data_IF_551714815890
#
_entry.id   IF_551714815890
#
_cell.length_a   1.000
_cell.length_b   1.000
_cell.length_c   1.000
_cell.angle_alpha   90.00
_cell.angle_beta   90.00
_cell.angle_gamma   90.00
#
_symmetry.space_group_name_H-M   'P 1'
#
loop_
_entity.id
_entity.type
_entity.pdbx_description
1 polymer ?
#
# COMPACT_ATOMS: atom_id res chain seq x y z
N UNK A 1 -41.66 -52.94 -23.06
CA UNK A 1 -40.43 -52.17 -22.82
C UNK A 1 -40.79 -51.81 -21.47
N UNK A 2 -39.38 -51.79 -20.85
CA UNK A 2 -39.03 -51.46 -19.29
C UNK A 2 -39.33 -50.19 -19.19
N UNK A 3 -40.16 -49.04 -18.55
CA UNK A 3 -39.83 -47.60 -18.39
C UNK A 3 -38.59 -47.71 -17.65
N UNK A 4 -38.00 -46.51 -18.06
CA UNK A 4 -36.88 -46.44 -17.90
C UNK A 4 -37.35 -45.27 -16.13
N UNK A 5 -36.93 -45.28 -15.22
CA UNK A 5 -37.44 -44.46 -14.17
C UNK A 5 -35.97 -43.28 -14.07
N UNK A 6 -35.94 -42.42 -14.81
CA UNK A 6 -34.89 -41.09 -14.96
C UNK A 6 -34.82 -40.01 -13.84
N UNK A 7 -35.57 -40.59 -12.75
CA UNK A 7 -35.77 -39.64 -11.39
C UNK A 7 -34.41 -39.43 -10.86
N UNK A 8 -33.42 -40.66 -10.75
CA UNK A 8 -32.53 -40.67 -9.86
C UNK A 8 -31.48 -39.98 -10.82
N UNK A 9 -31.60 -39.96 -12.01
CA UNK A 9 -30.16 -39.40 -12.50
C UNK A 9 -30.68 -38.18 -12.68
N UNK A 10 -32.18 -37.33 -12.47
CA UNK A 10 -32.53 -35.80 -12.80
C UNK A 10 -31.80 -35.52 -11.21
N UNK A 11 -32.00 -36.30 -10.10
CA UNK A 11 -31.39 -36.09 -8.58
C UNK A 11 -29.78 -35.38 -8.85
N UNK A 12 -29.28 -36.06 -9.67
CA UNK A 12 -27.51 -36.39 -9.63
C UNK A 12 -27.58 -35.05 -10.46
N UNK A 13 -28.70 -35.02 -11.33
CA UNK A 13 -27.71 -33.75 -12.04
C UNK A 13 -27.83 -32.61 -11.32
N UNK A 14 -29.17 -31.89 -11.28
CA UNK A 14 -29.07 -31.07 -9.76
C UNK A 14 -28.24 -30.93 -8.98
N UNK A 15 -27.83 -32.14 -8.24
CA UNK A 15 -26.83 -31.83 -7.52
C UNK A 15 -25.52 -31.78 -7.72
N UNK A 16 -25.63 -32.36 -8.70
CA UNK A 16 -23.82 -31.67 -9.52
C UNK A 16 -24.01 -30.18 -10.28
N UNK A 17 -25.09 -30.56 -10.95
CA UNK A 17 -25.23 -28.78 -11.29
C UNK A 17 -25.24 -27.83 -9.78
N UNK A 18 -25.84 -27.72 -8.84
CA UNK A 18 -25.50 -27.37 -7.75
C UNK A 18 -24.34 -26.80 -7.27
N UNK A 19 -23.19 -28.14 -6.97
CA UNK A 19 -22.07 -27.93 -6.69
C UNK A 19 -21.15 -27.47 -7.33
N UNK A 20 -21.83 -27.10 -8.79
CA UNK A 20 -20.91 -26.37 -10.00
C UNK A 20 -21.10 -24.57 -9.79
N UNK A 21 -22.49 -24.78 -9.39
CA UNK A 21 -22.19 -23.19 -8.89
C UNK A 21 -21.91 -22.61 -7.48
N UNK A 22 -21.79 -23.27 -6.59
CA UNK A 22 -21.02 -23.53 -5.07
C UNK A 22 -19.78 -22.83 -6.23
N UNK A 23 -18.94 -23.92 -6.17
CA UNK A 23 -17.66 -24.25 -6.69
C UNK A 23 -17.56 -22.78 -7.35
N UNK A 24 -18.36 -22.41 -8.78
CA UNK A 24 -18.26 -21.56 -9.52
C UNK A 24 -17.98 -19.90 -8.75
N UNK A 25 -19.12 -19.45 -7.82
CA UNK A 25 -19.55 -18.53 -6.88
C UNK A 25 -18.18 -18.28 -6.11
N UNK A 26 -17.80 -19.55 -5.20
CA UNK A 26 -16.58 -19.29 -4.56
C UNK A 26 -15.23 -18.64 -5.15
N UNK A 27 -14.97 -19.56 -6.38
CA UNK A 27 -14.31 -18.91 -7.60
C UNK A 27 -14.47 -17.93 -8.15
N UNK A 28 -15.51 -17.25 -8.52
CA UNK A 28 -15.72 -16.39 -8.71
C UNK A 28 -15.61 -14.55 -7.56
N UNK A 29 -15.89 -14.80 -6.22
CA UNK A 29 -15.75 -14.15 -5.24
C UNK A 29 -14.57 -13.58 -4.69
N UNK A 30 -13.71 -14.79 -4.93
CA UNK A 30 -11.87 -14.82 -5.03
C UNK A 30 -11.45 -13.58 -6.35
N UNK A 31 -12.08 -14.22 -7.15
CA UNK A 31 -11.28 -13.24 -8.57
C UNK A 31 -12.21 -12.02 -8.60
N UNK A 32 -13.43 -11.61 -7.90
CA UNK A 32 -13.70 -10.25 -7.91
C UNK A 32 -14.23 -9.32 -6.59
N UNK A 33 -13.20 -10.52 -5.53
CA UNK A 33 -13.24 -9.42 -4.83
C UNK A 33 -12.79 -7.70 -5.06
N UNK A 34 -13.12 -7.09 -4.43
CA UNK A 34 -12.88 -5.53 -4.49
C UNK A 34 -11.00 -5.44 -4.12
N UNK A 35 -10.47 -5.05 -5.59
CA UNK A 35 -8.96 -5.21 -5.62
C UNK A 35 -8.55 -3.63 -5.01
N UNK A 36 -8.89 -3.95 -4.34
CA UNK A 36 -8.32 -2.66 -2.61
C UNK A 36 -6.50 -2.36 -3.31
N UNK A 37 -6.42 -0.87 -3.36
CA UNK A 37 -5.14 -0.36 -3.64
C UNK A 37 -4.22 -1.40 -3.34
N UNK A 38 -2.65 -1.53 -4.26
CA UNK A 38 -1.71 -2.26 -4.25
C UNK A 38 -0.79 -1.41 -3.55
N UNK A 39 -1.08 -0.85 -2.28
CA UNK A 39 -0.39 -0.41 -1.21
C UNK A 39 1.05 -1.08 -1.20
N UNK A 40 0.84 -2.74 -0.38
CA UNK A 40 1.41 -3.62 -0.38
C UNK A 40 2.20 -4.40 -0.84
N UNK A 41 2.14 -4.12 -2.74
CA UNK A 41 2.56 -4.49 -3.73
C UNK A 41 2.63 -6.23 -3.66
N UNK A 42 1.47 -6.80 -2.76
CA UNK A 42 0.90 -7.98 -2.55
C UNK A 42 -0.82 -8.00 -2.92
N UNK A 43 -0.97 -9.56 -3.03
CA UNK A 43 -2.54 -9.50 -3.10
C UNK A 43 -2.93 -9.99 -1.90
N UNK A 44 -4.60 -9.44 -1.66
CA UNK A 44 -5.07 -9.04 -0.50
C UNK A 44 -5.25 -10.23 0.51
N UNK A 45 -5.30 -11.99 0.08
CA UNK A 45 -4.66 -12.63 0.52
C UNK A 45 -3.64 -12.83 1.40
N UNK A 46 -2.54 -12.37 0.57
CA UNK A 46 -1.03 -12.33 0.97
C UNK A 46 -1.05 -11.30 2.14
N UNK A 47 -1.53 -10.41 2.04
CA UNK A 47 -1.20 -9.21 3.30
C UNK A 47 -2.20 -9.99 4.27
N UNK A 48 -3.42 -10.60 4.22
CA UNK A 48 -4.50 -10.71 5.92
C UNK A 48 -3.46 -12.17 6.21
N UNK A 49 -3.00 -13.34 5.80
CA UNK A 49 -2.02 -14.46 5.80
C UNK A 49 -0.64 -13.34 7.03
N UNK A 50 0.06 -12.60 6.22
CA UNK A 50 1.04 -11.89 6.99
C UNK A 50 0.96 -10.77 7.87
N UNK A 51 -0.31 -10.47 8.26
CA UNK A 51 -0.22 -9.25 8.48
C UNK A 51 0.67 -9.45 10.25
N UNK A 52 0.19 -10.41 10.75
CA UNK A 52 0.67 -9.97 12.06
C UNK A 52 2.36 -9.93 11.70
N UNK A 53 2.86 -11.11 11.24
CA UNK A 53 4.15 -10.41 10.86
C UNK A 53 4.74 -9.13 10.25
N UNK A 54 3.78 -8.56 9.74
CA UNK A 54 4.45 -7.32 9.27
C UNK A 54 3.90 -6.17 10.40
N UNK A 55 2.76 -6.41 11.34
CA UNK A 55 2.84 -5.98 11.87
C UNK A 55 4.32 -5.60 13.26
N UNK A 56 5.11 -6.67 13.20
CA UNK A 56 5.69 -6.79 14.23
C UNK A 56 7.09 -6.20 13.46
N UNK A 57 7.21 -6.73 11.75
CA UNK A 57 8.49 -5.44 11.29
C UNK A 57 7.98 -3.92 11.57
N UNK A 58 6.57 -3.52 11.38
CA UNK A 58 6.40 -1.99 11.84
C UNK A 58 6.73 -1.72 13.17
N UNK A 59 6.60 -2.55 14.62
CA UNK A 59 6.64 -2.26 15.68
C UNK A 59 8.04 -2.13 15.74
N UNK A 60 9.34 -3.30 15.60
CA UNK A 60 10.51 -3.54 15.47
C UNK A 60 10.95 -2.16 14.77
N UNK A 61 10.44 -1.68 13.73
CA UNK A 61 11.11 -0.49 12.93
C UNK A 61 11.28 1.05 13.83
N UNK A 62 9.78 0.95 14.54
CA UNK A 62 9.37 2.03 14.93
C UNK A 62 10.16 2.24 16.10
N UNK A 63 10.47 0.88 16.78
CA UNK A 63 12.11 1.17 18.49
C UNK A 63 13.26 0.72 17.54
N UNK A 64 13.68 1.04 16.63
CA UNK A 64 14.73 1.15 15.85
C UNK A 64 15.30 2.34 15.34
N UNK A 65 14.34 2.80 14.39
CA UNK A 65 14.19 4.24 13.71
C UNK A 65 13.32 5.11 13.98
N UNK A 66 13.50 6.39 13.20
CA UNK A 66 12.91 7.51 13.53
C UNK A 66 12.91 8.19 11.70
N UNK A 67 11.62 7.99 11.23
CA UNK A 67 11.82 8.35 9.88
C UNK A 67 10.87 9.42 9.14
N UNK A 68 11.12 10.53 8.53
CA UNK A 68 10.61 11.80 8.42
C UNK A 68 11.12 11.99 6.85
N UNK A 69 9.84 12.69 6.27
CA UNK A 69 9.92 13.34 4.63
C UNK A 69 9.04 14.49 4.38
N UNK A 70 9.21 15.09 3.52
CA UNK A 70 8.65 16.46 3.48
C UNK A 70 9.40 16.76 1.67
N UNK A 71 8.70 17.51 1.13
CA UNK A 71 8.86 17.89 -0.07
C UNK A 71 9.60 19.53 -0.03
N UNK A 72 9.38 20.11 1.42
CA UNK A 72 10.07 21.17 1.63
C UNK A 72 11.52 21.13 2.59
N UNK A 73 12.44 21.06 3.05
CA UNK A 73 13.76 20.97 3.76
C UNK A 73 12.73 20.85 4.95
N UNK A 74 13.15 19.89 6.13
CA UNK A 74 13.02 18.93 7.17
C UNK A 74 12.56 19.85 8.17
N UNK A 75 13.33 21.08 8.06
CA UNK A 75 13.05 22.26 9.21
C UNK A 75 12.13 22.49 9.74
N UNK A 76 10.69 22.67 8.38
CA UNK A 76 9.53 23.56 8.61
C UNK A 76 8.03 22.56 9.07
N UNK A 77 8.64 21.17 8.29
CA UNK A 77 6.92 20.46 8.71
C UNK A 77 7.19 19.21 8.44
N UNK A 78 7.90 18.49 8.97
CA UNK A 78 8.76 17.08 8.43
C UNK A 78 7.30 16.35 8.89
N UNK A 79 6.83 15.29 8.21
CA UNK A 79 5.82 14.37 8.22
C UNK A 79 6.51 12.87 8.35
N UNK A 80 5.28 11.67 9.15
CA UNK A 80 6.31 10.83 9.36
C UNK A 80 5.21 9.84 8.68
N UNK A 81 5.49 8.97 7.71
CA UNK A 81 4.74 8.23 7.25
C UNK A 81 4.31 6.89 8.03
N UNK A 82 3.43 6.04 7.82
CA UNK A 82 2.37 4.96 8.53
C UNK A 82 2.24 4.49 7.69
N UNK A 83 2.35 3.21 9.07
CA UNK A 83 1.55 1.70 8.07
C UNK A 83 0.38 1.86 7.35
N UNK A 84 0.19 1.35 6.07
CA UNK A 84 -1.15 1.34 5.78
C UNK A 84 -2.36 1.08 5.60
N UNK A 85 -2.23 0.16 6.96
CA UNK A 85 -2.81 -0.43 7.82
C UNK A 85 -3.74 0.75 8.60
N UNK A 86 -3.34 1.56 9.57
CA UNK A 86 -3.73 2.93 9.85
C UNK A 86 -4.10 3.75 8.94
N UNK A 87 -4.17 3.94 7.52
CA UNK A 87 -4.77 4.90 6.76
C UNK A 87 -6.02 5.27 6.52
N UNK A 88 -6.74 5.73 7.04
CA UNK A 88 -8.37 6.15 7.13
C UNK A 88 -8.43 6.87 5.96
N UNK A 89 -9.63 5.63 5.51
CA UNK A 89 -10.66 5.93 4.36
C UNK A 89 -11.28 6.79 4.56
N UNK A 90 -11.33 7.91 3.55
CA UNK A 90 -11.69 9.39 3.35
C UNK A 90 -13.44 9.48 3.50
N UNK A 91 -14.23 8.07 3.76
CA UNK A 91 -15.95 8.35 3.63
C UNK A 91 -16.37 8.86 4.80
N UNK A 92 -17.18 9.97 4.08
CA UNK A 92 -18.21 10.89 5.04
C UNK A 92 -17.79 11.55 5.68
N UNK A 93 -16.30 11.81 6.70
CA UNK A 93 -16.24 12.78 7.54
C UNK A 93 -15.21 13.63 7.25
N UNK A 94 -16.01 15.35 7.23
CA UNK A 94 -15.11 16.71 6.12
C UNK A 94 -14.19 16.87 7.15
N UNK A 95 -14.27 16.51 8.18
CA UNK A 95 -13.19 17.73 9.45
C UNK A 95 -11.95 16.29 9.62
N UNK A 96 -11.90 14.68 9.14
CA UNK A 96 -11.34 14.29 8.97
C UNK A 96 -10.65 14.39 7.24
N UNK A 97 -11.32 14.19 6.91
CA UNK A 97 -10.73 14.87 4.94
C UNK A 97 -10.06 16.47 5.21
N UNK A 98 -10.50 17.20 5.90
CA UNK A 98 -9.41 18.20 6.00
C UNK A 98 -8.10 17.96 6.70
N UNK A 99 -8.11 17.63 7.90
CA UNK A 99 -6.93 16.91 8.57
C UNK A 99 -5.92 16.27 7.75
N UNK A 100 -6.61 14.95 7.14
CA UNK A 100 -5.78 14.40 6.03
C UNK A 100 -5.18 15.15 5.21
N UNK A 101 -5.69 16.32 4.49
CA UNK A 101 -5.81 17.36 3.54
C UNK A 101 -4.14 18.04 4.14
N UNK A 102 -4.37 18.69 5.79
CA UNK A 102 -3.48 19.32 6.07
C UNK A 102 -2.21 18.90 6.43
N UNK A 103 -2.38 17.40 6.68
CA UNK A 103 -0.99 16.29 6.45
C UNK A 103 -0.90 16.16 5.40
N UNK A 104 -0.81 16.02 3.96
CA UNK A 104 -0.62 15.56 3.07
C UNK A 104 0.51 16.08 2.64
N UNK A 105 1.30 15.52 2.06
CA UNK A 105 2.23 16.62 0.70
C UNK A 105 1.64 16.84 -0.48
N UNK A 106 1.86 18.30 -0.32
CA UNK A 106 0.96 19.18 -1.91
C UNK A 106 2.30 18.69 -3.46
N UNK A 107 2.02 18.23 -3.85
CA UNK A 107 2.49 17.71 -5.50
C UNK A 107 2.57 19.24 -6.29
N UNK A 108 3.68 19.24 -6.81
CA UNK A 108 4.14 20.32 -7.79
C UNK A 108 4.60 19.32 -9.09
N UNK A 109 4.70 20.00 -10.36
CA UNK A 109 5.24 19.82 -11.78
C UNK A 109 6.64 19.35 -11.52
N UNK A 110 7.61 19.75 -10.50
CA UNK A 110 8.73 19.07 -10.05
C UNK A 110 8.56 19.00 -8.88
N UNK A 111 9.42 17.99 -8.06
CA UNK A 111 9.40 17.81 -6.41
C UNK A 111 10.81 17.32 -6.28
N UNK A 112 10.91 17.28 -5.30
CA UNK A 112 12.52 17.11 -4.01
C UNK A 112 11.92 17.19 -3.12
N UNK A 113 12.24 14.92 -2.78
CA UNK A 113 11.97 14.83 -1.56
C UNK A 113 12.82 14.56 -0.77
N UNK A 114 12.52 15.36 0.25
CA UNK A 114 13.56 15.23 1.60
C UNK A 114 13.13 14.27 2.57
N UNK A 115 14.02 13.41 2.74
CA UNK A 115 13.97 12.43 3.59
C UNK A 115 14.66 12.31 5.29
N UNK A 116 14.68 11.54 6.24
CA UNK A 116 15.58 11.42 7.32
C UNK A 116 15.02 10.43 8.15
N UNK A 117 16.17 9.45 7.72
CA UNK A 117 16.21 8.16 8.80
C UNK A 117 17.26 8.43 10.30
N UNK A 118 16.69 8.17 11.44
CA UNK A 118 17.49 8.30 12.73
C UNK A 118 17.65 7.22 13.11
N UNK A 119 18.40 6.73 13.27
CA UNK A 119 18.49 5.25 14.10
C UNK A 119 18.42 5.44 15.96
N UNK A 120 17.48 4.67 16.23
CA UNK A 120 17.49 5.03 17.65
C UNK A 120 18.65 4.12 19.07
N UNK A 121 18.88 3.19 18.01
CA UNK A 121 19.77 2.69 18.62
C UNK A 121 20.89 2.55 17.60
N UNK A 122 22.22 2.42 18.49
CA UNK A 122 23.90 2.32 18.08
C UNK A 122 24.17 1.31 17.12
N UNK A 123 24.67 1.23 15.87
CA UNK A 123 25.06 -0.17 15.46
C UNK A 123 23.62 -0.70 14.24
N UNK A 124 22.86 -0.12 14.44
CA UNK A 124 22.11 -0.20 13.10
C UNK A 124 22.48 -0.72 11.68
N UNK A 125 22.22 -1.59 11.07
CA UNK A 125 22.20 -1.61 9.46
C UNK A 125 21.04 -0.54 8.84
N UNK A 126 21.22 0.42 8.17
CA UNK A 126 20.58 1.33 7.20
C UNK A 126 19.63 -0.09 6.32
N UNK A 127 18.21 -0.10 5.93
CA UNK A 127 17.54 -0.28 5.12
C UNK A 127 17.91 0.24 4.14
N UNK A 128 17.72 -0.21 2.65
CA UNK A 128 17.33 0.09 1.22
C UNK A 128 16.10 0.86 1.51
N UNK A 129 15.84 2.10 1.29
CA UNK A 129 14.41 2.53 0.80
C UNK A 129 14.24 3.11 -0.50
N UNK A 130 12.97 2.17 -1.19
CA UNK A 130 12.88 2.57 -2.54
C UNK A 130 11.50 3.38 -2.42
N UNK A 131 11.23 4.38 -3.32
CA UNK A 131 9.74 5.26 -3.00
C UNK A 131 9.22 5.36 -4.48
N UNK A 132 7.89 4.56 -4.22
CA UNK A 132 6.96 5.07 -5.51
C UNK A 132 5.72 6.01 -5.22
N UNK A 133 5.11 6.45 -6.20
CA UNK A 133 3.81 6.97 -6.28
C UNK A 133 2.41 6.64 -7.35
N UNK A 134 1.90 6.12 -6.37
CA UNK A 134 0.30 6.05 -6.38
C UNK A 134 -0.81 6.84 -6.51
N UNK A 135 -1.56 6.67 -7.66
CA UNK A 135 -2.72 7.81 -7.40
C UNK A 135 -4.27 6.99 -6.75
N UNK A 136 -4.33 7.56 -5.82
CA UNK A 136 -6.35 7.41 -4.84
C UNK A 136 -7.47 8.14 -5.36
N UNK A 137 -8.34 6.76 -5.37
CA UNK A 137 -8.23 5.01 -5.25
C UNK A 137 -7.51 4.98 -7.16
N UNK A 138 -6.65 3.81 -7.02
CA UNK A 138 -6.36 3.46 -8.27
C UNK A 138 -5.77 1.95 -7.69
N UNK A 139 -6.33 0.80 -8.60
CA UNK A 139 -5.88 -0.61 -8.89
C UNK A 139 -4.50 -0.24 -9.03
N UNK A 140 -4.20 0.74 -10.12
CA UNK A 140 -2.96 0.66 -10.95
C UNK A 140 -1.12 0.16 -9.68
N UNK A 141 -0.68 -0.41 -10.29
CA UNK A 141 0.68 -0.58 -9.62
C UNK A 141 1.73 0.56 -9.56
N UNK A 142 2.06 0.90 -8.35
CA UNK A 142 2.43 2.16 -7.43
C UNK A 142 4.00 2.63 -8.86
N UNK A 143 3.72 3.78 -9.26
CA UNK A 143 5.15 3.77 -10.37
C UNK A 143 6.46 4.03 -9.30
N UNK A 144 7.15 3.41 -9.90
CA UNK A 144 8.73 3.77 -9.37
C UNK A 144 9.57 5.34 -9.08
N UNK A 145 9.79 5.95 -7.98
CA UNK A 145 10.49 7.06 -8.28
C UNK A 145 12.05 6.93 -8.30
N UNK A 146 12.57 6.19 -7.40
CA UNK A 146 14.08 6.47 -7.42
C UNK A 146 13.97 5.61 -5.51
N UNK A 147 15.46 5.63 -5.48
CA UNK A 147 15.92 4.47 -4.21
C UNK A 147 16.58 6.60 -3.00
N UNK A 148 16.29 6.15 -1.44
CA UNK A 148 17.10 6.69 -1.18
C UNK A 148 17.69 6.31 -0.32
N UNK A 149 19.36 6.66 -0.41
CA UNK A 149 20.39 6.28 -0.03
C UNK A 149 20.75 7.32 1.34
N UNK A 150 20.15 6.41 2.46
CA UNK A 150 20.61 7.08 4.12
C UNK A 150 21.73 6.48 4.62
N UNK A 151 22.59 5.91 3.99
CA UNK A 151 23.84 5.29 4.64
C UNK A 151 24.78 6.53 5.80
N UNK A 152 24.61 7.90 5.67
CA UNK A 152 25.07 8.72 6.28
C UNK A 152 23.62 10.03 6.74
N UNK A 153 23.66 10.53 5.62
CA UNK A 153 22.44 11.57 5.61
C UNK A 153 21.88 10.64 4.13
N UNK A 154 19.87 11.18 3.75
CA UNK A 154 19.31 10.79 2.99
C UNK A 154 19.48 11.92 2.28
N UNK A 155 19.96 11.40 0.70
CA UNK A 155 19.45 12.43 -0.54
C UNK A 155 18.77 12.58 -1.01
N UNK A 156 18.18 13.73 -0.79
CA UNK A 156 16.80 14.61 -1.58
C UNK A 156 16.84 13.53 -2.93
N UNK A 157 15.52 12.87 -3.17
CA UNK A 157 15.29 12.11 -4.49
C UNK A 157 14.19 13.70 -5.26
N UNK A 158 14.41 13.73 -6.32
CA UNK A 158 13.77 14.65 -7.51
C UNK A 158 13.23 13.38 -8.27
N UNK A 159 11.99 14.17 -8.81
CA UNK A 159 10.97 13.74 -9.23
C UNK A 159 9.79 14.06 -9.86
N UNK A 160 9.67 13.90 -11.00
CA UNK A 160 8.72 15.12 -12.10
C UNK A 160 7.21 14.32 -11.51
N UNK A 161 6.37 14.79 -11.99
CA UNK A 161 5.23 14.11 -12.61
C UNK A 161 4.65 14.15 -14.14
N UNK A 162 4.20 13.37 -14.36
CA UNK A 162 4.15 13.24 -16.23
C UNK A 162 2.85 13.77 -16.65
N UNK A 163 2.59 14.17 -17.91
CA UNK A 163 1.56 15.02 -18.20
C UNK A 163 0.27 14.15 -18.07
N UNK A 164 0.33 13.04 -18.12
CA UNK A 164 -0.83 12.20 -17.86
C UNK A 164 -1.18 12.04 -16.56
N UNK A 165 -0.76 12.51 -15.64
CA UNK A 165 -0.67 12.48 -14.11
C UNK A 165 -2.16 13.40 -13.41
N UNK A 166 -2.96 13.49 -12.97
CA UNK A 166 -4.43 13.66 -12.86
C UNK A 166 -4.58 14.40 -11.62
N UNK A 167 -4.92 15.94 -11.41
CA UNK A 167 -5.12 16.05 -10.35
C UNK A 167 -5.89 15.01 -9.22
N UNK A 168 -5.80 15.32 -7.91
CA UNK A 168 -6.34 14.79 -6.68
C UNK A 168 -4.93 14.03 -5.71
N UNK A 169 -5.30 13.10 -5.37
CA UNK A 169 -4.85 12.26 -3.97
C UNK A 169 -4.03 11.47 -4.42
N UNK A 170 -2.83 11.37 -4.09
CA UNK A 170 -1.85 10.40 -4.08
C UNK A 170 -0.98 9.67 -3.08
N UNK A 171 -0.65 8.73 -3.24
CA UNK A 171 -0.17 8.10 -1.69
C UNK A 171 1.73 7.93 -2.32
N UNK A 172 2.68 7.91 -1.82
CA UNK A 172 4.31 8.09 -1.79
C UNK A 172 4.26 6.92 -0.75
N UNK A 173 4.86 5.83 -1.12
CA UNK A 173 5.17 4.38 -0.54
C UNK A 173 6.44 4.39 -0.52
N UNK A 174 6.90 4.11 0.39
CA UNK A 174 8.17 4.12 1.03
C UNK A 174 8.43 2.44 1.86
N UNK A 175 9.28 1.45 0.39
CA UNK A 175 9.87 0.10 0.23
C UNK A 175 11.08 0.29 1.45
N UNK A 176 10.76 -0.22 2.74
CA UNK A 176 12.13 -0.69 3.24
C UNK A 176 12.33 -1.70 2.96
N UNK A 177 13.72 -2.60 2.42
CA UNK A 177 14.23 -3.79 2.21
C UNK A 177 15.05 -3.77 3.33
N UNK A 178 15.51 -4.57 4.40
CA UNK A 178 16.13 -4.95 5.12
C UNK A 178 17.20 -6.13 4.80
N UNK A 179 18.52 -6.09 5.38
CA UNK A 179 19.66 -6.99 5.47
C UNK A 179 18.92 -8.37 5.42
N UNK A 180 17.86 -8.87 6.35
CA UNK A 180 17.52 -10.09 6.04
C UNK A 180 16.30 -10.45 5.25
N UNK A 181 16.29 -9.55 4.30
CA UNK A 181 15.04 -9.79 3.14
C UNK A 181 13.75 -9.12 3.81
N UNK A 182 13.09 -9.18 4.78
CA UNK A 182 12.40 -8.29 6.16
C UNK A 182 12.18 -7.36 4.69
N UNK A 183 10.43 -7.07 4.66
CA UNK A 183 9.93 -6.01 3.77
C UNK A 183 9.06 -5.00 4.66
N UNK A 184 9.58 -4.08 4.68
CA UNK A 184 8.57 -3.05 5.59
C UNK A 184 7.90 -1.72 4.84
N UNK A 185 6.02 -1.48 4.55
CA UNK A 185 6.13 -0.67 3.23
C UNK A 185 5.12 0.43 4.39
N UNK A 186 5.61 1.84 4.56
CA UNK A 186 5.21 2.75 4.81
C UNK A 186 4.34 3.75 3.71
N UNK A 187 3.46 4.09 4.36
CA UNK A 187 2.87 5.32 3.26
C UNK A 187 2.61 6.80 3.78
N UNK A 188 2.87 7.80 2.83
CA UNK A 188 2.26 9.04 3.09
C UNK A 188 1.51 10.24 2.33
N UNK A 189 0.75 10.15 2.93
CA UNK A 189 -0.86 10.98 1.86
C UNK A 189 0.31 12.34 1.09
N UNK A 190 -0.22 12.32 -0.15
CA UNK A 190 -0.29 13.36 -1.25
C UNK A 190 -1.09 13.98 -2.12
N UNK A 191 -0.80 15.44 -2.24
CA UNK A 191 -2.21 15.79 -2.87
C UNK A 191 -1.53 16.77 -4.31
N UNK A 192 -1.80 16.14 -5.49
CA UNK A 192 -2.19 17.38 -6.05
C UNK A 192 -3.27 18.39 -7.15
N UNK A 193 -2.63 19.58 -6.38
CA UNK A 193 -3.70 20.49 -6.47
C UNK A 193 -4.07 20.69 -8.64
#
# INVERSE_FOLDING_TARGET
MKEKNFWPLGIMGVLIFGLGIVVFLVVFALKNSPKNDLVYFKGHNEVDLNFNAMLKTYENFKSNYRFSVGLNPLTKSPKTPILPYFSKGTHGDKKLQETLLNNALILEKSNTLHAQLQPLKPALDPPNIQVYLAFYPSPSQPRWLGVLDCRSACEPLKFDLLESDKRGRYKILFKFVFKNKEELILEQLAFLK
#
